data_IF_728036832344
#
_entry.id   IF_728036832344
#
_cell.length_a   1.000
_cell.length_b   1.000
_cell.length_c   1.000
_cell.angle_alpha   90.00
_cell.angle_beta   90.00
_cell.angle_gamma   90.00
#
_symmetry.space_group_name_H-M   'P 1'
#
loop_
_entity.id
_entity.type
_entity.pdbx_description
1 polymer ?
#
# COMPACT_ATOMS: atom_id res chain seq x y z
N UNK A 1 2.43 6.88 16.08
CA UNK A 1 3.08 8.04 15.82
C UNK A 1 2.58 9.16 14.87
N UNK A 2 1.73 10.19 15.67
CA UNK A 2 1.62 11.32 14.49
C UNK A 2 1.88 11.67 13.16
N UNK A 3 3.69 11.70 13.13
CA UNK A 3 4.03 12.57 12.33
C UNK A 3 3.91 11.29 11.09
N UNK A 4 4.25 9.56 11.46
CA UNK A 4 4.59 8.52 10.38
C UNK A 4 3.17 8.71 10.06
N UNK A 5 2.33 8.95 10.44
CA UNK A 5 0.99 8.90 9.74
C UNK A 5 0.76 9.92 8.91
N UNK A 6 1.00 11.43 9.30
CA UNK A 6 1.29 12.26 8.31
C UNK A 6 2.12 11.68 7.28
N UNK A 7 3.42 11.27 7.20
CA UNK A 7 4.00 11.05 6.11
C UNK A 7 3.55 9.63 5.37
N UNK A 8 3.18 8.94 5.59
CA UNK A 8 2.50 7.84 4.40
C UNK A 8 1.48 8.98 4.09
N UNK A 9 0.31 9.37 4.40
CA UNK A 9 -0.38 10.05 3.55
C UNK A 9 0.34 10.92 2.44
N UNK A 10 1.36 11.78 3.16
CA UNK A 10 1.95 13.06 2.16
C UNK A 10 2.73 12.24 1.03
N UNK A 11 3.16 11.36 1.37
CA UNK A 11 3.99 10.10 0.33
C UNK A 11 3.18 9.55 -0.67
N UNK A 12 1.71 9.97 -0.99
CA UNK A 12 0.99 9.78 -2.12
C UNK A 12 1.97 9.87 -3.34
N UNK A 13 2.32 10.84 -3.68
CA UNK A 13 3.15 10.81 -5.00
C UNK A 13 4.39 11.60 -5.24
N UNK A 14 4.61 12.55 -3.45
CA UNK A 14 5.59 13.52 -3.95
C UNK A 14 5.83 13.10 -2.32
N UNK A 15 7.40 12.31 -2.09
CA UNK A 15 7.93 12.26 -0.91
C UNK A 15 8.59 13.31 -0.70
N UNK A 16 8.36 13.24 0.82
CA UNK A 16 9.45 15.00 1.23
C UNK A 16 10.92 14.78 0.85
N UNK A 17 11.35 15.85 -0.46
CA UNK A 17 12.63 15.83 -0.71
C UNK A 17 13.92 16.17 -0.06
N UNK A 18 13.61 16.71 1.19
CA UNK A 18 15.34 16.39 2.17
C UNK A 18 15.51 15.31 2.76
N UNK A 19 15.03 14.63 2.83
CA UNK A 19 14.92 13.53 3.58
C UNK A 19 15.16 11.92 2.91
N UNK A 20 15.78 11.20 2.67
CA UNK A 20 15.83 9.68 1.81
C UNK A 20 14.75 9.07 1.91
N UNK A 21 14.09 8.54 1.11
CA UNK A 21 13.25 7.37 1.20
C UNK A 21 13.21 6.09 1.63
N UNK A 22 14.89 5.77 2.03
CA UNK A 22 15.16 5.03 2.54
C UNK A 22 15.13 5.18 4.15
N UNK A 23 15.56 6.25 4.35
CA UNK A 23 15.10 6.80 5.77
C UNK A 23 13.88 6.26 6.47
N UNK A 24 12.65 6.99 5.87
CA UNK A 24 11.33 6.81 6.38
C UNK A 24 11.06 5.77 6.32
N UNK A 25 11.52 4.68 5.16
CA UNK A 25 11.03 3.37 5.13
C UNK A 25 11.65 2.60 6.17
N UNK A 26 12.66 2.70 6.64
CA UNK A 26 13.98 1.90 7.55
C UNK A 26 12.85 2.00 9.03
N UNK A 27 12.67 3.88 9.34
CA UNK A 27 12.10 4.02 10.67
C UNK A 27 10.25 3.87 10.78
N UNK A 28 9.73 3.44 9.46
CA UNK A 28 8.47 2.22 9.76
C UNK A 28 8.48 1.15 9.92
N UNK A 29 9.73 0.42 8.97
CA UNK A 29 9.78 -0.54 9.28
C UNK A 29 10.14 -1.15 10.85
N UNK A 30 10.69 -0.47 11.38
CA UNK A 30 10.87 -0.86 12.87
C UNK A 30 10.09 -0.83 14.11
N UNK A 31 8.87 -0.14 13.68
CA UNK A 31 7.67 -0.26 14.49
C UNK A 31 6.31 -1.18 13.61
N UNK A 32 6.61 -2.18 13.00
CA UNK A 32 5.26 -2.72 12.39
C UNK A 32 5.21 -3.87 13.19
N UNK A 33 3.91 -4.67 13.00
CA UNK A 33 3.32 -5.62 13.53
C UNK A 33 2.33 -6.47 12.53
N UNK A 34 3.12 -7.75 12.27
CA UNK A 34 2.75 -8.65 11.95
C UNK A 34 1.43 -8.84 11.60
N UNK A 35 0.50 -9.17 10.76
CA UNK A 35 -0.89 -9.14 10.66
C UNK A 35 -1.32 -10.64 9.78
N UNK A 36 -0.45 -11.15 9.27
CA UNK A 36 -0.54 -12.57 8.24
C UNK A 36 -0.21 -12.60 7.10
N UNK A 37 -0.47 -13.56 5.92
CA UNK A 37 -0.12 -14.02 5.24
C UNK A 37 -0.92 -13.62 4.30
N UNK A 38 -0.73 -12.74 3.25
CA UNK A 38 -1.73 -12.15 2.10
C UNK A 38 -1.84 -12.39 1.23
N UNK A 39 -2.80 -12.74 0.17
CA UNK A 39 -2.32 -12.49 -1.42
C UNK A 39 -2.27 -11.61 -2.19
N UNK A 40 -1.47 -11.71 -2.82
CA UNK A 40 -1.41 -10.07 -4.16
C UNK A 40 -1.62 -10.16 -5.34
N UNK A 41 -2.58 -9.23 -5.68
CA UNK A 41 -2.95 -9.20 -6.94
C UNK A 41 -2.46 -7.82 -7.79
N UNK A 42 -2.69 -7.30 -8.60
CA UNK A 42 -2.61 -6.04 -8.88
C UNK A 42 -3.36 -5.21 -9.75
N UNK A 43 -3.93 -3.99 -9.94
CA UNK A 43 -4.49 -3.43 -10.99
C UNK A 43 -4.47 -1.74 -11.38
N UNK A 44 -5.02 -1.65 -12.43
CA UNK A 44 -4.03 -0.70 -13.10
C UNK A 44 -5.31 0.76 -13.03
N UNK A 45 -5.17 1.76 -13.55
CA UNK A 45 -6.28 3.07 -13.41
C UNK A 45 -7.37 2.67 -14.05
N UNK A 46 -8.38 2.95 -13.33
CA UNK A 46 -9.64 2.80 -13.85
C UNK A 46 -10.54 3.85 -14.30
N UNK A 47 -9.54 5.12 -14.11
CA UNK A 47 -10.26 6.14 -14.56
C UNK A 47 -11.57 6.57 -12.84
N UNK A 48 -11.19 6.32 -12.12
CA UNK A 48 -12.19 7.01 -10.57
C UNK A 48 -10.88 6.91 -9.83
N UNK A 49 -11.29 7.74 -8.44
CA UNK A 49 -10.25 7.82 -7.65
C UNK A 49 -10.52 6.50 -6.36
N UNK A 50 -9.93 6.51 -5.35
CA UNK A 50 -10.05 5.72 -4.43
C UNK A 50 -11.22 5.99 -3.29
N UNK A 51 -11.29 5.00 -3.16
CA UNK A 51 -12.57 4.71 -1.57
C UNK A 51 -12.82 5.83 -1.31
N UNK A 52 -11.32 6.78 -0.53
CA UNK A 52 -11.07 8.03 0.36
C UNK A 52 -11.63 9.28 -0.59
N UNK A 53 -11.18 8.94 -1.91
CA UNK A 53 -11.71 9.78 -2.83
C UNK A 53 -10.23 10.74 -3.47
N UNK A 54 -8.99 10.38 -3.20
CA UNK A 54 -7.89 9.93 -3.74
C UNK A 54 -7.43 9.37 -4.77
N UNK A 55 -7.10 9.99 -5.62
CA UNK A 55 -6.95 8.81 -6.68
C UNK A 55 -5.37 7.85 -6.60
N UNK A 56 -5.63 6.94 -7.16
CA UNK A 56 -4.22 5.97 -6.81
C UNK A 56 -3.12 6.83 -7.41
N UNK A 57 -2.00 6.45 -6.89
CA UNK A 57 -0.43 6.50 -6.98
C UNK A 57 0.27 4.88 -6.82
N UNK A 58 0.88 4.66 -8.09
CA UNK A 58 1.97 3.90 -8.12
C UNK A 58 2.73 3.77 -7.23
N UNK A 59 3.62 2.73 -6.51
CA UNK A 59 4.25 2.52 -5.57
C UNK A 59 4.13 3.31 -4.08
N UNK A 60 2.21 3.76 -3.98
CA UNK A 60 1.82 3.77 -3.21
C UNK A 60 0.35 3.42 -2.61
N UNK A 61 -0.12 3.33 -3.68
CA UNK A 61 -2.06 2.58 -3.62
C UNK A 61 -1.90 1.45 -3.53
N UNK A 62 -2.58 0.59 -2.50
CA UNK A 62 -2.86 -0.41 -2.41
C UNK A 62 -4.66 -0.68 -2.19
N UNK A 63 -5.04 -1.31 -2.31
CA UNK A 63 -6.58 -1.94 -2.06
C UNK A 63 -7.03 -2.59 -1.42
N UNK A 64 -7.65 -2.69 -0.27
CA UNK A 64 -8.32 -3.62 0.67
C UNK A 64 -9.35 -3.77 1.40
N UNK A 65 -10.04 -4.78 1.49
CA UNK A 65 -11.66 -5.37 2.41
C UNK A 65 -11.64 -5.27 3.53
N UNK A 66 -10.11 -5.96 4.20
CA UNK A 66 -9.72 -6.18 5.35
C UNK A 66 -9.66 -4.74 6.25
N UNK A 67 -10.62 -4.88 7.40
CA UNK A 67 -11.10 -3.50 8.66
C UNK A 67 -9.74 -3.26 9.01
N UNK A 68 -8.77 -4.11 9.74
CA UNK A 68 -7.78 -3.97 10.24
C UNK A 68 -6.65 -3.48 9.44
N UNK A 69 -6.69 -3.39 7.80
CA UNK A 69 -5.65 -2.56 7.33
C UNK A 69 -6.25 -1.11 6.76
N UNK A 70 -7.48 -0.91 6.62
CA UNK A 70 -8.16 0.52 6.55
C UNK A 70 -7.55 1.99 6.88
N UNK A 71 -7.18 2.46 5.76
CA UNK A 71 -6.22 3.65 6.07
C UNK A 71 -5.21 3.48 7.01
N UNK A 72 -4.12 2.27 6.82
CA UNK A 72 -2.95 1.85 7.66
C UNK A 72 -1.67 2.00 6.38
N UNK A 73 -0.73 2.35 7.09
CA UNK A 73 0.46 1.78 6.18
C UNK A 73 1.09 0.78 6.78
N UNK A 74 0.96 0.24 5.37
CA UNK A 74 2.00 -1.61 5.50
C UNK A 74 2.73 -1.92 5.02
N UNK A 75 3.71 -2.22 5.44
CA UNK A 75 4.44 -3.09 4.75
C UNK A 75 4.25 -4.71 4.23
N UNK A 76 4.88 -4.44 3.14
CA UNK A 76 4.97 -5.88 2.34
C UNK A 76 5.97 -6.81 1.92
N UNK A 77 6.39 -7.45 2.55
CA UNK A 77 7.88 -7.91 2.71
C UNK A 77 7.72 -8.39 1.07
N UNK A 78 8.93 -7.92 0.85
CA UNK A 78 9.38 -8.02 -0.69
C UNK A 78 9.09 -7.25 -1.77
N UNK A 79 8.01 -6.38 -1.37
CA UNK A 79 7.48 -5.44 -1.73
C UNK A 79 8.03 -4.04 -1.56
N UNK A 80 7.69 -3.10 -0.40
CA UNK A 80 7.66 -1.92 0.35
C UNK A 80 6.91 -1.94 1.60
N UNK A 81 6.60 -0.63 1.31
CA UNK A 81 5.64 0.46 2.21
C UNK A 81 4.43 0.69 1.20
N UNK A 82 3.27 0.35 1.39
CA UNK A 82 1.89 1.52 0.65
C UNK A 82 1.22 1.66 1.92
N UNK A 83 0.24 2.16 1.07
CA UNK A 83 -1.16 2.94 2.18
C UNK A 83 -2.16 2.32 1.83
N UNK A 84 -3.46 1.68 2.63
CA UNK A 84 -4.37 0.98 2.25
C UNK A 84 -5.43 2.49 2.12
N UNK A 85 -5.91 2.90 1.07
CA UNK A 85 -6.85 3.71 0.81
C UNK A 85 -7.68 3.52 -0.23
N UNK A 86 -8.35 2.11 -0.20
CA UNK A 86 -8.76 2.07 -1.52
C UNK A 86 -9.16 0.31 -1.51
N UNK A 87 -10.75 0.56 -2.05
CA UNK A 87 -11.37 -1.23 -1.55
C UNK A 87 -12.05 -1.57 -2.91
N UNK A 88 -12.52 -2.85 -3.13
CA UNK A 88 -12.72 -3.57 -4.29
C UNK A 88 -13.40 -5.12 -3.72
N UNK A 89 -14.00 -5.40 -5.09
CA UNK A 89 -14.80 -7.05 -4.72
C UNK A 89 -13.86 -8.06 -4.22
N UNK A 90 -12.59 -8.04 -3.78
CA UNK A 90 -11.93 -8.94 -3.36
C UNK A 90 -12.30 -9.13 -1.74
N UNK A 91 -11.50 -10.58 -1.77
CA UNK A 91 -11.62 -11.17 -0.36
C UNK A 91 -11.19 -10.39 0.76
N UNK A 92 -10.97 -10.42 1.85
CA UNK A 92 -10.33 -9.86 2.77
C UNK A 92 -8.99 -10.45 3.17
N UNK A 93 -8.49 -11.32 2.88
CA UNK A 93 -7.03 -11.94 2.60
C UNK A 93 -6.55 -11.42 1.44
N UNK A 94 -6.78 -10.79 0.57
CA UNK A 94 -6.27 -10.27 -0.63
C UNK A 94 -6.07 -8.47 -0.65
N UNK A 95 -5.05 -8.75 -1.20
CA UNK A 95 -4.34 -6.80 -1.38
C UNK A 95 -4.02 -6.82 -2.67
N UNK A 96 -4.29 -5.76 -3.24
CA UNK A 96 -4.58 -5.62 -4.78
C UNK A 96 -3.73 -4.29 -4.71
N UNK A 97 -2.78 -4.41 -5.40
CA UNK A 97 -1.29 -3.18 -6.08
C UNK A 97 -1.95 -2.33 -6.81
N UNK A 98 -1.90 -1.17 -6.87
CA UNK A 98 -1.85 -0.18 -8.12
C UNK A 98 -0.64 -0.11 -8.74
N UNK A 99 -0.64 -0.64 -10.33
CA UNK A 99 0.49 -0.88 -11.33
C UNK A 99 0.26 0.23 -12.02
N UNK A 100 1.30 0.58 -12.70
CA UNK A 100 1.25 1.83 -13.61
C UNK A 100 0.80 1.52 -15.44
N UNK A 101 0.20 0.12 -15.63
CA UNK A 101 -0.14 -0.46 -16.70
C UNK A 101 -0.92 -1.96 -16.61
N UNK A 102 -1.53 -1.81 -17.81
CA UNK A 102 -2.27 -3.05 -17.81
C UNK A 102 -1.17 -4.48 -17.76
N UNK A 103 -0.30 -4.09 -18.29
CA UNK A 103 0.80 -5.50 -18.81
C UNK A 103 1.19 -5.63 -17.43
N UNK A 104 1.39 -4.54 -16.77
CA UNK A 104 2.26 -4.92 -15.18
C UNK A 104 1.63 -5.61 -14.74
N UNK A 105 0.02 -5.04 -14.30
CA UNK A 105 -1.16 -5.98 -13.73
C UNK A 105 -0.92 -7.88 -13.72
N UNK A 106 -0.86 -7.75 -15.23
CA UNK A 106 -0.88 -8.83 -16.20
C UNK A 106 0.33 -9.84 -15.40
N UNK A 107 1.08 -9.24 -15.50
CA UNK A 107 2.93 -9.88 -15.22
C UNK A 107 2.92 -10.07 -13.91
N UNK A 108 1.67 -8.94 -13.31
CA UNK A 108 2.10 -9.26 -11.60
C UNK A 108 1.10 -10.09 -11.09
N UNK A 109 0.11 -11.33 -11.65
CA UNK A 109 -0.35 -11.95 -11.38
C UNK A 109 -0.78 -12.41 -9.85
N UNK A 110 -0.70 -13.47 -9.74
CA UNK A 110 -1.08 -13.82 -8.06
C UNK A 110 0.15 -14.23 -7.49
N UNK A 111 0.67 -13.30 -6.32
CA UNK A 111 1.06 -13.81 -4.93
C UNK A 111 1.47 -13.96 -3.79
N UNK A 112 1.80 -14.79 -2.65
CA UNK A 112 1.72 -14.03 -1.38
C UNK A 112 2.74 -13.59 -0.88
N UNK A 113 2.71 -12.90 0.48
CA UNK A 113 3.46 -12.25 0.99
C UNK A 113 3.10 -12.05 2.31
N UNK A 114 3.51 -11.94 3.37
CA UNK A 114 3.51 -11.24 4.61
C UNK A 114 3.66 -9.84 4.67
N UNK A 115 2.63 -9.63 5.47
CA UNK A 115 2.00 -8.36 5.61
C UNK A 115 2.05 -7.53 6.97
N UNK A 116 2.64 -6.39 7.43
CA UNK A 116 2.81 -5.96 8.95
C UNK A 116 2.43 -4.55 8.43
N UNK A 117 1.44 -4.05 9.95
CA UNK A 117 0.83 -2.92 10.06
C UNK A 117 1.96 -1.81 10.53
N UNK A 118 2.27 -0.97 9.70
CA UNK A 118 2.83 0.44 10.76
C UNK A 118 2.57 1.49 11.48
N UNK A 119 2.86 1.79 12.76
CA UNK A 119 2.30 2.53 13.48
C UNK A 119 2.98 3.99 13.35
#
# INVERSE_FOLDING_TARGET
MLETLILCGMLYCYPPSDVPPTFYASQMIENKEYVGEYELTAYTDTGNACADGVYPCEGVTVASNDPQLWHKCVYIEGYGVFYVHDRGGMANNVIDVFVGSYDEAIQFGRRSASVYVID
#
